data_IF_661312172370
#
_entry.id   IF_661312172370
#
_cell.length_a   1.000
_cell.length_b   1.000
_cell.length_c   1.000
_cell.angle_alpha   90.00
_cell.angle_beta   90.00
_cell.angle_gamma   90.00
#
_symmetry.space_group_name_H-M   'P 1'
#
loop_
_entity.id
_entity.type
_entity.pdbx_description
1 polymer ?
#
# COMPACT_ATOMS: atom_id res chain seq x y z
N UNK A 1 -13.52 13.28 5.74
CA UNK A 1 -15.03 13.13 5.93
C UNK A 1 -15.86 13.24 4.74
N UNK A 2 -15.58 13.19 3.28
CA UNK A 2 -16.23 13.33 2.59
C UNK A 2 -16.82 12.14 1.75
N UNK A 3 -16.94 10.63 2.27
CA UNK A 3 -17.91 9.84 2.17
C UNK A 3 -18.49 9.35 3.55
N UNK A 4 -19.13 10.55 4.71
CA UNK A 4 -19.70 10.09 5.54
C UNK A 4 -19.17 9.12 7.07
N UNK A 5 -17.72 8.64 6.61
CA UNK A 5 -16.98 7.12 7.21
C UNK A 5 -16.48 8.46 8.46
N UNK A 6 -17.17 7.94 9.92
CA UNK A 6 -16.26 9.13 11.23
C UNK A 6 -15.05 7.92 11.36
N UNK A 7 -13.83 8.24 11.05
CA UNK A 7 -12.80 8.19 11.36
C UNK A 7 -11.48 8.54 12.20
N UNK A 8 -10.58 8.23 12.99
CA UNK A 8 -9.46 8.70 13.70
C UNK A 8 -8.32 8.42 12.95
N UNK A 9 -7.52 9.11 12.99
CA UNK A 9 -6.27 9.36 12.22
C UNK A 9 -5.38 9.62 13.11
N UNK A 10 -4.27 8.60 13.66
CA UNK A 10 -3.19 8.43 14.72
C UNK A 10 -1.75 8.39 13.49
N UNK A 11 -0.96 9.05 14.25
CA UNK A 11 0.63 8.85 13.59
C UNK A 11 1.14 8.31 14.49
N UNK A 12 1.94 6.93 14.41
CA UNK A 12 2.85 6.84 15.42
C UNK A 12 4.93 6.91 15.06
N UNK A 13 5.21 7.63 15.43
CA UNK A 13 6.54 8.05 15.56
C UNK A 13 7.41 7.10 15.76
N UNK A 14 8.26 6.74 15.04
CA UNK A 14 9.14 5.22 15.17
C UNK A 14 10.24 5.83 16.10
N UNK A 15 10.51 5.57 17.32
CA UNK A 15 12.43 5.97 18.16
C UNK A 15 13.19 6.25 17.46
N UNK A 16 13.45 5.50 16.39
CA UNK A 16 14.33 5.20 15.01
C UNK A 16 14.02 6.03 14.47
N UNK A 17 15.10 6.77 13.47
CA UNK A 17 14.79 7.97 12.54
C UNK A 17 14.94 7.38 11.30
N UNK A 18 13.67 6.19 11.85
CA UNK A 18 13.64 5.81 9.96
C UNK A 18 12.63 6.66 8.73
N UNK A 19 13.09 6.35 7.50
CA UNK A 19 11.94 7.60 6.65
C UNK A 19 10.47 6.92 6.55
N UNK A 20 10.49 5.70 6.87
CA UNK A 20 9.15 5.45 7.05
C UNK A 20 8.03 6.35 8.24
N UNK A 21 7.12 6.63 7.59
CA UNK A 21 6.01 7.03 8.44
C UNK A 21 5.60 6.38 8.42
N UNK A 22 4.00 6.02 9.54
CA UNK A 22 3.10 5.44 10.10
C UNK A 22 2.00 5.98 10.30
N UNK A 23 0.78 5.80 9.78
CA UNK A 23 -0.14 6.25 10.32
C UNK A 23 -1.59 5.19 10.68
N UNK A 24 -2.23 5.33 11.18
CA UNK A 24 -3.49 3.92 11.54
C UNK A 24 -4.91 4.82 11.09
N UNK A 25 -5.49 5.02 10.35
CA UNK A 25 -6.93 4.46 10.41
C UNK A 25 -7.95 4.34 10.82
N UNK A 26 -8.41 4.64 11.84
CA UNK A 26 -9.40 3.38 12.63
C UNK A 26 -11.10 4.21 12.67
N UNK A 27 -11.79 2.89 12.34
CA UNK A 27 -13.20 2.85 12.54
C UNK A 27 -14.00 2.18 13.74
N UNK A 28 -14.99 2.64 13.98
CA UNK A 28 -16.27 1.63 14.74
C UNK A 28 -16.60 0.85 13.54
N UNK A 29 -16.21 -0.31 13.75
CA UNK A 29 -16.85 -1.56 13.00
C UNK A 29 -18.64 -1.50 12.54
N UNK A 30 -18.87 -1.26 13.79
CA UNK A 30 -20.43 -1.32 14.05
C UNK A 30 -20.91 -0.13 13.14
N UNK A 31 -20.40 0.90 13.28
CA UNK A 31 -20.94 2.01 12.56
C UNK A 31 -20.31 2.06 11.04
N UNK A 32 -19.35 1.52 10.82
CA UNK A 32 -19.23 0.44 9.18
C UNK A 32 -19.94 -0.14 8.49
N UNK A 33 -20.26 -1.18 9.40
CA UNK A 33 -21.45 -2.21 8.89
C UNK A 33 -23.03 -1.67 9.13
N UNK A 34 -23.47 -0.26 10.04
CA UNK A 34 -24.58 0.03 9.63
C UNK A 34 -24.90 0.53 7.69
N UNK A 35 -24.08 1.36 8.01
CA UNK A 35 -23.84 2.18 6.63
C UNK A 35 -23.89 1.14 5.40
N UNK A 36 -23.48 0.15 5.45
CA UNK A 36 -23.00 -0.96 4.28
C UNK A 36 -24.40 -2.01 4.24
N UNK A 37 -24.14 -2.71 5.52
CA UNK A 37 -25.26 -4.04 6.23
C UNK A 37 -25.80 -3.90 7.13
N UNK A 38 -26.88 -3.83 7.15
CA UNK A 38 -27.94 -3.73 8.56
C UNK A 38 -27.87 -5.04 9.62
N UNK A 39 -27.67 -6.06 8.83
CA UNK A 39 -28.26 -7.52 9.50
C UNK A 39 -26.85 -7.50 10.36
N UNK A 40 -25.95 -7.23 9.57
CA UNK A 40 -24.31 -7.95 10.07
C UNK A 40 -24.16 -6.71 11.85
N UNK A 41 -24.44 -5.59 11.64
CA UNK A 41 -24.19 -4.57 12.14
C UNK A 41 -24.53 -5.13 13.84
N UNK A 42 -25.88 -5.70 14.53
CA UNK A 42 -26.01 -6.26 15.23
C UNK A 42 -25.49 -7.35 16.11
N UNK A 43 -24.21 -8.04 15.17
CA UNK A 43 -23.51 -8.53 15.70
C UNK A 43 -22.19 -8.54 16.19
N UNK A 44 -21.99 -7.28 16.09
CA UNK A 44 -20.66 -6.43 16.46
C UNK A 44 -20.79 -5.94 17.35
N UNK A 45 -19.74 -5.86 18.35
CA UNK A 45 -19.39 -5.46 19.39
C UNK A 45 -19.27 -3.90 19.56
N UNK A 46 -20.32 -3.15 20.16
CA UNK A 46 -20.42 -1.90 20.12
C UNK A 46 -18.95 -0.62 19.86
N UNK A 47 -18.17 -1.52 20.27
CA UNK A 47 -17.03 -0.90 20.42
C UNK A 47 -15.72 -1.53 20.06
N UNK A 48 -16.19 -2.05 18.78
CA UNK A 48 -15.13 -3.07 17.99
C UNK A 48 -14.54 -2.30 17.16
N UNK A 49 -13.02 -1.91 16.48
CA UNK A 49 -12.26 -1.17 16.11
C UNK A 49 -11.51 -1.85 15.03
N UNK A 50 -11.44 -1.59 13.74
CA UNK A 50 -10.83 -1.52 12.37
C UNK A 50 -9.99 -0.93 12.36
N UNK A 51 -8.51 -1.08 12.37
CA UNK A 51 -7.83 -0.59 11.93
C UNK A 51 -6.75 -0.46 10.77
N UNK A 52 -6.45 0.07 9.82
CA UNK A 52 -5.70 0.26 9.05
C UNK A 52 -4.91 0.91 8.85
N UNK A 53 -3.18 0.32 8.77
CA UNK A 53 -2.08 0.42 8.99
C UNK A 53 -2.00 1.08 7.52
N UNK A 54 -1.21 2.63 7.30
CA UNK A 54 -0.73 3.27 6.22
C UNK A 54 1.18 3.54 6.59
N UNK A 55 1.71 2.64 5.71
CA UNK A 55 3.28 3.25 5.53
C UNK A 55 3.96 3.66 4.86
N UNK A 56 4.08 5.39 4.93
CA UNK A 56 4.68 6.02 3.58
C UNK A 56 6.25 5.95 4.21
N UNK A 57 7.22 5.63 2.75
CA UNK A 57 8.19 5.51 3.01
C UNK A 57 8.42 7.31 2.08
N UNK A 58 9.47 8.19 2.70
CA UNK A 58 9.71 9.79 1.85
C UNK A 58 10.95 9.01 1.27
N UNK A 59 11.49 8.38 0.96
CA UNK A 59 12.64 8.02 -0.05
C UNK A 59 12.08 7.72 -1.59
N UNK A 60 12.78 8.45 -2.64
CA UNK A 60 12.67 8.09 -3.84
C UNK A 60 13.57 7.18 -4.63
N UNK A 61 13.08 6.64 -5.81
CA UNK A 61 13.97 5.50 -6.15
C UNK A 61 14.78 6.32 -7.07
N UNK A 62 15.98 6.29 -6.81
CA UNK A 62 17.07 6.95 -7.59
C UNK A 62 17.10 6.36 -9.26
N UNK A 63 16.92 7.05 -10.46
CA UNK A 63 16.52 6.74 -11.56
C UNK A 63 14.68 5.94 -11.88
N UNK A 64 14.28 6.03 -10.80
CA UNK A 64 12.80 5.56 -11.16
C UNK A 64 12.06 6.72 -12.45
N UNK A 65 11.49 5.80 -13.25
CA UNK A 65 10.66 6.54 -14.36
C UNK A 65 9.61 6.64 -13.56
N UNK A 66 9.21 8.05 -13.79
CA UNK A 66 7.43 8.42 -13.59
C UNK A 66 6.63 8.49 -14.32
N UNK A 67 5.23 8.30 -14.44
CA UNK A 67 4.03 8.77 -15.34
C UNK A 67 2.95 9.69 -14.32
N UNK A 68 2.53 9.87 -15.03
CA UNK A 68 0.84 10.94 -14.49
C UNK A 68 0.25 9.96 -15.11
N UNK A 69 -0.84 9.45 -13.98
CA UNK A 69 -2.64 8.92 -14.55
C UNK A 69 -3.09 9.57 -14.17
N UNK A 70 -4.49 9.82 -14.69
CA UNK A 70 -5.90 10.07 -14.93
C UNK A 70 -6.70 8.98 -13.93
N UNK A 71 -6.97 9.32 -12.56
CA UNK A 71 -7.87 8.42 -11.49
C UNK A 71 -9.37 9.53 -11.99
N UNK A 72 -10.06 8.74 -12.46
CA UNK A 72 -11.62 8.78 -12.10
C UNK A 72 -12.91 8.85 -11.28
N UNK A 73 -12.09 7.66 -10.53
CA UNK A 73 -12.99 7.15 -9.33
C UNK A 73 -12.43 7.65 -8.09
N UNK A 74 -12.49 8.04 -6.59
CA UNK A 74 -14.10 8.60 -6.84
C UNK A 74 -14.31 10.10 -7.02
N UNK A 75 -13.27 10.35 -7.79
CA UNK A 75 -13.52 12.06 -8.40
C UNK A 75 -12.03 12.25 -9.22
N UNK A 76 -12.63 12.85 -10.40
CA UNK A 76 -11.02 13.12 -11.07
C UNK A 76 -9.89 13.60 -10.71
N UNK A 77 -8.86 13.07 -11.06
CA UNK A 77 -8.15 14.04 -10.17
C UNK A 77 -6.52 13.42 -10.96
N UNK A 78 -5.25 13.60 -10.73
CA UNK A 78 -4.21 13.28 -11.44
C UNK A 78 -3.09 12.90 -10.45
N UNK A 79 -2.34 11.75 -10.73
CA UNK A 79 -1.30 11.11 -9.32
C UNK A 79 -0.39 10.96 -10.41
N UNK A 80 0.79 11.17 -9.77
CA UNK A 80 2.55 11.10 -10.30
C UNK A 80 2.44 9.24 -10.20
N UNK A 81 2.82 8.63 -10.27
CA UNK A 81 3.36 7.61 -10.10
C UNK A 81 4.21 7.03 -10.81
N UNK A 82 5.07 5.95 -10.52
CA UNK A 82 6.02 5.13 -11.05
C UNK A 82 5.53 4.61 -12.00
N UNK A 83 6.38 4.18 -13.23
CA UNK A 83 5.97 3.44 -14.27
C UNK A 83 6.19 1.72 -14.03
N UNK A 84 5.44 0.94 -15.14
CA UNK A 84 5.24 -0.49 -14.67
C UNK A 84 6.59 -1.29 -14.62
N UNK A 85 7.31 -0.84 -14.94
CA UNK A 85 8.78 -1.53 -15.21
C UNK A 85 9.54 -0.91 -13.78
N UNK A 86 9.54 0.22 -13.75
CA UNK A 86 10.00 0.60 -12.37
C UNK A 86 9.43 0.14 -10.90
N UNK A 87 8.24 -0.26 -11.08
CA UNK A 87 7.61 -0.77 -10.02
C UNK A 87 7.98 -2.28 -9.81
N UNK A 88 8.05 -2.95 -10.97
CA UNK A 88 8.78 -4.23 -10.81
C UNK A 88 10.00 -4.81 -10.72
N UNK A 89 10.80 -3.76 -11.33
CA UNK A 89 12.02 -3.55 -10.62
C UNK A 89 12.22 -3.58 -9.49
N UNK A 90 11.83 -2.34 -8.45
CA UNK A 90 11.53 -1.89 -7.29
C UNK A 90 11.42 -3.68 -6.31
N UNK A 91 10.12 -4.10 -7.23
CA UNK A 91 9.58 -5.45 -6.52
C UNK A 91 10.33 -6.82 -6.67
N UNK A 92 11.21 -7.12 -7.64
CA UNK A 92 12.59 -7.62 -8.34
C UNK A 92 13.45 -7.45 -7.21
N UNK A 93 14.22 -6.26 -6.26
CA UNK A 93 15.08 -5.90 -5.49
C UNK A 93 14.63 -6.16 -4.21
N UNK A 94 13.34 -6.16 -3.38
CA UNK A 94 12.69 -6.07 -2.42
C UNK A 94 13.11 -8.10 -2.45
N UNK A 95 12.69 -8.50 -3.16
CA UNK A 95 12.64 -9.90 -3.12
C UNK A 95 13.91 -10.67 -3.27
N UNK A 96 15.30 -10.06 -3.69
CA UNK A 96 16.39 -10.69 -3.72
C UNK A 96 16.64 -10.24 -2.19
N UNK A 97 16.64 -8.70 -2.11
CA UNK A 97 17.25 -8.19 -0.72
C UNK A 97 17.04 -8.82 0.79
N UNK A 98 15.81 -9.84 0.70
CA UNK A 98 15.07 -10.21 1.33
C UNK A 98 15.74 -11.64 2.14
N UNK A 99 16.03 -11.09 3.91
CA UNK A 99 16.22 -12.66 4.32
C UNK A 99 15.40 -13.53 4.40
N UNK A 100 15.02 -14.75 3.62
CA UNK A 100 14.28 -15.66 3.58
C UNK A 100 14.81 -16.67 4.86
N UNK A 101 15.21 -16.18 5.65
CA UNK A 101 15.83 -17.46 6.56
C UNK A 101 14.43 -18.07 7.63
N UNK A 102 13.24 -17.42 7.42
CA UNK A 102 12.32 -18.26 8.64
C UNK A 102 10.70 -17.88 8.04
N UNK A 103 10.38 -17.10 6.96
CA UNK A 103 8.99 -17.32 5.89
C UNK A 103 9.21 -16.94 4.48
N UNK A 104 8.75 -17.84 3.56
CA UNK A 104 8.51 -17.22 2.88
C UNK A 104 6.83 -16.76 2.51
N UNK A 105 7.08 -15.21 1.99
CA UNK A 105 5.79 -14.44 1.79
C UNK A 105 5.33 -14.96 0.36
N UNK A 106 4.36 -15.47 0.31
CA UNK A 106 3.41 -15.83 -1.20
C UNK A 106 3.43 -14.81 -2.02
N UNK A 107 2.74 -13.31 -1.10
CA UNK A 107 2.53 -12.28 -2.26
C UNK A 107 3.22 -11.87 -3.13
N UNK A 108 4.44 -11.93 -2.56
CA UNK A 108 5.92 -11.87 -3.22
C UNK A 108 6.11 -12.30 -4.43
N UNK A 109 6.12 -13.56 -4.88
CA UNK A 109 5.68 -14.28 -5.80
C UNK A 109 4.19 -14.22 -6.19
N UNK A 110 3.64 -13.79 -6.04
CA UNK A 110 2.39 -13.57 -6.77
C UNK A 110 2.92 -12.06 -7.16
N UNK A 111 2.98 -11.19 -6.68
CA UNK A 111 3.69 -9.50 -7.36
C UNK A 111 4.17 -10.55 -8.74
N UNK A 112 5.04 -11.08 -8.27
CA UNK A 112 6.50 -11.32 -9.18
C UNK A 112 5.52 -12.02 -10.82
N UNK A 113 4.51 -13.24 -10.85
CA UNK A 113 3.62 -13.79 -11.56
C UNK A 113 2.68 -12.64 -12.45
N UNK A 114 2.23 -11.59 -11.45
CA UNK A 114 1.60 -10.36 -12.34
C UNK A 114 2.23 -9.42 -12.99
N UNK A 115 3.10 -9.33 -12.51
CA UNK A 115 4.41 -8.28 -13.55
C UNK A 115 4.63 -9.55 -14.99
N UNK A 116 5.20 -10.51 -14.39
CA UNK A 116 5.47 -11.42 -15.49
C UNK A 116 4.15 -11.81 -16.91
N UNK A 117 3.11 -11.89 -16.47
CA UNK A 117 2.13 -11.72 -17.41
C UNK A 117 1.59 -10.79 -17.57
N UNK A 118 1.78 -9.31 -17.07
CA UNK A 118 1.86 -8.70 -18.24
C UNK A 118 2.73 -7.96 -19.20
N UNK A 119 3.84 -9.25 -19.81
CA UNK A 119 4.53 -9.16 -20.31
C UNK A 119 5.64 -7.82 -20.18
N UNK A 120 5.83 -7.56 -19.35
CA UNK A 120 6.53 -6.75 -18.48
C UNK A 120 8.49 -7.17 -18.00
N UNK A 121 9.17 -5.95 -18.65
CA UNK A 121 10.51 -6.85 -18.76
C UNK A 121 10.86 -5.45 -17.65
N UNK A 122 11.85 -6.08 -15.99
CA UNK A 122 12.18 -4.59 -15.49
C UNK A 122 12.84 -3.52 -16.09
N UNK A 123 13.12 -2.21 -15.67
CA UNK A 123 13.02 -1.16 -15.95
C UNK A 123 14.81 -1.25 -15.79
N UNK A 124 15.83 -0.71 -16.82
CA UNK A 124 17.18 -1.08 -17.21
C UNK A 124 17.68 -0.26 -16.29
N UNK A 125 17.26 0.41 -14.99
CA UNK A 125 17.91 0.79 -13.95
C UNK A 125 18.17 0.26 -12.61
N UNK A 126 17.94 -1.22 -12.73
CA UNK A 126 18.26 -2.39 -11.72
C UNK A 126 19.88 -2.76 -11.71
N UNK A 127 20.78 -2.47 -12.74
CA UNK A 127 22.18 -2.92 -12.74
C UNK A 127 22.94 -2.52 -11.97
N UNK A 128 22.66 -1.37 -11.19
CA UNK A 128 23.63 -0.86 -10.72
C UNK A 128 23.97 -0.72 -9.48
N UNK A 129 22.89 -1.48 -8.39
CA UNK A 129 23.55 -1.27 -6.90
C UNK A 129 23.16 -3.50 -6.70
N UNK A 130 24.19 -4.24 -6.96
CA UNK A 130 24.00 -5.49 -6.43
C UNK A 130 25.19 -5.34 -5.50
#
# INVERSE_FOLDING_TARGET
KSFGLNCKIDSKEKKNNTSVKSYFITFNLKELFNISYSDYANKIISNELLSIKFEIENKTFDGGITETKLLTTPFFYTVKTFNMETLFASKLIAVLNRKWQTRVKGRDFYDYLFYIFQHLVPGHLMYIHL
#
